data_IF_184529542324
#
_entry.id   IF_184529542324
#
_cell.length_a   1.000
_cell.length_b   1.000
_cell.length_c   1.000
_cell.angle_alpha   90.00
_cell.angle_beta   90.00
_cell.angle_gamma   90.00
#
_symmetry.space_group_name_H-M   'P 1'
#
loop_
_entity.id
_entity.type
_entity.pdbx_description
1 polymer ?
#
# COMPACT_ATOMS: atom_id res chain seq x y z
N UNK A 1 -3.57 9.83 -10.73
CA UNK A 1 -3.95 8.34 -11.52
C UNK A 1 -4.96 8.25 -10.92
N UNK A 2 -6.21 8.54 -9.87
CA UNK A 2 -7.14 8.85 -9.35
C UNK A 2 -7.71 9.33 -11.28
N UNK A 3 -7.61 11.26 -11.17
CA UNK A 3 -7.94 11.67 -11.88
C UNK A 3 -8.04 11.47 -13.21
N UNK A 4 -7.10 10.32 -13.59
CA UNK A 4 -6.73 9.78 -14.86
C UNK A 4 -7.65 8.71 -15.22
N UNK A 5 -8.05 7.44 -13.99
CA UNK A 5 -9.24 6.67 -14.15
C UNK A 5 -11.04 7.66 -14.31
N UNK A 6 -11.04 8.90 -12.92
CA UNK A 6 -12.33 9.57 -13.44
C UNK A 6 -12.29 9.41 -14.86
N UNK A 7 -11.41 10.14 -15.58
CA UNK A 7 -11.33 10.72 -17.25
C UNK A 7 -11.79 9.37 -17.96
N UNK A 8 -10.61 8.30 -17.76
CA UNK A 8 -11.45 7.02 -18.61
C UNK A 8 -12.47 6.44 -18.25
N UNK A 9 -13.46 6.74 -16.90
CA UNK A 9 -14.55 6.59 -16.89
C UNK A 9 -15.88 7.03 -17.65
N UNK A 10 -15.31 8.83 -17.94
CA UNK A 10 -16.16 9.55 -18.62
C UNK A 10 -15.85 9.12 -20.05
N UNK A 11 -15.14 8.87 -21.00
CA UNK A 11 -14.74 8.23 -21.73
C UNK A 11 -15.72 7.06 -22.09
N UNK A 12 -15.53 6.34 -21.11
CA UNK A 12 -16.52 5.27 -21.43
C UNK A 12 -18.16 5.13 -20.75
N UNK A 13 -18.29 6.71 -20.67
CA UNK A 13 -19.86 7.27 -20.90
C UNK A 13 -20.30 6.92 -19.41
N UNK A 14 -19.72 6.44 -18.25
CA UNK A 14 -19.70 6.74 -16.92
C UNK A 14 -19.23 8.36 -15.84
N UNK A 15 -20.14 8.16 -15.27
CA UNK A 15 -20.01 9.43 -14.46
C UNK A 15 -18.21 9.43 -13.91
N UNK A 16 -17.95 10.63 -13.69
CA UNK A 16 -17.01 11.34 -13.14
C UNK A 16 -16.79 10.74 -11.25
N UNK A 17 -15.44 10.24 -11.69
CA UNK A 17 -14.93 10.14 -9.85
C UNK A 17 -15.04 11.11 -8.87
N UNK A 18 -16.17 11.72 -8.20
CA UNK A 18 -15.55 12.51 -7.48
C UNK A 18 -14.78 12.19 -6.02
N UNK A 19 -13.41 12.68 -6.01
CA UNK A 19 -12.24 12.66 -5.42
C UNK A 19 -12.38 13.76 -4.07
N UNK A 20 -12.40 12.94 -2.89
CA UNK A 20 -12.37 13.55 -1.60
C UNK A 20 -10.85 13.38 -1.14
N UNK A 21 -10.77 14.45 -0.50
CA UNK A 21 -9.09 14.10 0.43
C UNK A 21 -9.85 14.76 1.84
N UNK A 22 -8.66 13.75 2.74
CA UNK A 22 -8.82 13.75 3.92
C UNK A 22 -7.13 13.54 4.23
N UNK A 23 -7.53 14.27 5.63
CA UNK A 23 -6.07 14.79 6.37
C UNK A 23 -5.25 13.63 7.16
N UNK A 24 -6.37 12.44 7.46
CA UNK A 24 -5.83 11.13 7.98
C UNK A 24 -6.70 9.89 7.78
N UNK A 25 -6.37 8.80 7.41
CA UNK A 25 -6.70 7.85 7.45
C UNK A 25 -8.13 7.00 8.69
N UNK A 26 -8.50 7.49 9.65
CA UNK A 26 -9.13 7.46 9.99
C UNK A 26 -10.76 8.24 9.67
N UNK A 27 -10.41 9.34 9.49
CA UNK A 27 -11.54 10.06 8.65
C UNK A 27 -11.85 9.91 7.54
N UNK A 28 -11.33 9.56 6.72
CA UNK A 28 -11.61 8.78 5.74
C UNK A 28 -12.01 7.26 5.14
N UNK A 29 -11.84 6.33 6.57
CA UNK A 29 -12.85 5.07 6.74
C UNK A 29 -14.43 5.91 7.41
N UNK A 30 -13.83 6.82 8.14
CA UNK A 30 -15.28 7.50 8.71
C UNK A 30 -16.48 7.73 7.41
N UNK A 31 -15.61 8.41 6.13
CA UNK A 31 -16.75 9.01 5.35
C UNK A 31 -17.33 7.58 4.86
N UNK A 32 -16.37 6.20 4.65
CA UNK A 32 -17.41 5.32 3.84
C UNK A 32 -18.27 5.05 4.86
N UNK A 33 -17.84 4.34 6.29
CA UNK A 33 -18.64 3.62 7.08
C UNK A 33 -20.33 4.62 7.63
N UNK A 34 -19.55 5.92 7.24
CA UNK A 34 -21.29 6.97 7.15
C UNK A 34 -21.71 7.19 5.84
N UNK A 35 -21.70 6.46 4.77
CA UNK A 35 -22.00 6.84 3.38
C UNK A 35 -21.99 7.92 2.57
N UNK A 36 -20.81 8.48 3.42
CA UNK A 36 -20.63 9.74 2.72
C UNK A 36 -19.20 9.72 1.85
N UNK A 37 -18.99 8.73 1.52
CA UNK A 37 -18.18 8.17 0.41
C UNK A 37 -18.33 6.65 0.33
N UNK A 38 -18.17 6.27 -1.50
CA UNK A 38 -18.30 4.78 -1.52
C UNK A 38 -17.22 3.95 -1.01
N UNK A 39 -15.87 4.49 -1.59
CA UNK A 39 -14.78 3.69 -1.01
C UNK A 39 -13.88 4.87 -0.52
N UNK A 40 -12.45 4.01 -0.16
CA UNK A 40 -11.36 4.89 0.28
C UNK A 40 -10.21 3.95 0.08
N UNK A 41 -9.13 4.49 -0.55
CA UNK A 41 -7.80 4.09 -1.04
C UNK A 41 -6.45 4.53 -0.45
N UNK A 42 -6.11 3.35 -0.08
CA UNK A 42 -4.34 3.14 0.44
C UNK A 42 -3.57 2.12 0.09
N UNK A 43 -2.73 1.73 0.92
CA UNK A 43 -1.59 0.70 0.88
C UNK A 43 -2.19 -0.29 1.17
N UNK A 44 -1.97 -1.43 0.71
CA UNK A 44 -2.43 -3.23 1.53
C UNK A 44 -2.22 -2.96 3.21
N UNK A 45 -1.31 -2.54 3.74
CA UNK A 45 -1.01 -2.83 5.09
C UNK A 45 -1.96 -1.97 5.89
N UNK A 46 -2.18 -0.74 6.01
CA UNK A 46 -3.45 0.06 6.49
C UNK A 46 -5.00 -0.34 6.08
N UNK A 47 -4.90 -1.07 5.10
CA UNK A 47 -5.90 -1.22 4.46
C UNK A 47 -6.88 -2.53 5.11
N UNK A 48 -5.37 -3.67 5.37
CA UNK A 48 -5.67 -4.78 5.94
C UNK A 48 -5.59 -4.60 7.59
N UNK A 49 -5.34 -3.54 7.91
CA UNK A 49 -5.20 -3.24 9.22
C UNK A 49 -6.97 -2.88 9.91
N UNK A 50 -7.25 -1.58 9.18
CA UNK A 50 -8.64 -1.22 9.17
C UNK A 50 -9.81 -2.37 8.71
N UNK A 51 -9.39 -3.12 7.94
CA UNK A 51 -11.17 -4.33 7.58
C UNK A 51 -10.61 -4.95 8.85
N UNK A 52 -9.88 -5.25 9.68
CA UNK A 52 -9.87 -6.01 10.74
C UNK A 52 -10.56 -5.57 11.75
N UNK A 53 -10.04 -4.21 12.04
CA UNK A 53 -10.94 -3.25 13.27
C UNK A 53 -12.08 -3.08 13.12
N UNK A 54 -12.69 -3.15 11.30
CA UNK A 54 -14.35 -2.46 11.04
C UNK A 54 -14.85 -3.60 11.78
N UNK A 55 -14.72 -4.64 11.87
CA UNK A 55 -15.66 -5.89 12.56
C UNK A 55 -16.63 -6.12 11.17
N UNK A 56 -16.63 -6.58 10.32
CA UNK A 56 -17.25 -6.76 8.81
C UNK A 56 -17.87 -5.57 8.29
N UNK A 57 -17.69 -4.07 8.46
CA UNK A 57 -18.44 -3.20 7.85
C UNK A 57 -17.77 -2.41 6.82
N UNK A 58 -16.29 -2.99 6.49
CA UNK A 58 -15.23 -3.06 5.47
C UNK A 58 -15.03 -4.73 5.02
N UNK A 59 -14.85 -4.22 3.75
CA UNK A 59 -14.18 -5.10 2.58
C UNK A 59 -12.91 -4.65 1.65
N UNK A 60 -11.82 -5.79 1.47
CA UNK A 60 -11.27 -5.45 0.27
C UNK A 60 -11.40 -5.79 -0.95
N UNK A 61 -12.19 -4.67 -2.09
CA UNK A 61 -12.63 -4.41 -3.16
C UNK A 61 -11.30 -4.56 -4.03
N UNK A 62 -11.74 -5.31 -5.31
CA UNK A 62 -10.22 -5.46 -6.62
C UNK A 62 -9.16 -5.77 -5.68
N UNK A 63 -8.95 -7.04 -5.31
CA UNK A 63 -8.27 -7.91 -4.75
C UNK A 63 -8.05 -8.87 -5.96
N UNK A 64 -6.21 -8.70 -6.10
CA UNK A 64 -6.13 -9.44 -7.02
C UNK A 64 -6.01 -8.86 -8.23
N UNK A 65 -7.09 -7.74 -8.67
CA UNK A 65 -6.71 -7.34 -10.04
C UNK A 65 -5.93 -5.89 -10.03
N UNK A 66 -5.48 -5.97 -11.09
CA UNK A 66 -4.48 -4.49 -11.61
C UNK A 66 -5.01 -3.10 -11.56
N UNK A 67 -4.32 -2.55 -10.20
CA UNK A 67 -5.08 -1.19 -9.64
C UNK A 67 -4.53 -0.36 -10.42
N UNK A 68 -3.44 -0.28 -11.49
CA UNK A 68 -3.05 0.45 -12.24
C UNK A 68 -2.01 1.11 -11.16
N UNK A 69 -0.97 0.67 -10.16
CA UNK A 69 0.15 0.68 -10.04
C UNK A 69 0.92 -0.68 -10.09
N UNK A 70 2.07 0.03 -10.81
CA UNK A 70 3.09 -1.30 -11.22
C UNK A 70 4.04 -1.71 -9.20
N UNK A 71 4.90 -2.44 -8.81
CA UNK A 71 5.27 -3.05 -7.86
C UNK A 71 5.68 -1.47 -7.39
N UNK A 72 5.57 -1.28 -6.06
CA UNK A 72 5.76 -0.11 -4.73
C UNK A 72 6.27 -1.05 -4.11
N UNK A 73 7.54 -0.78 -3.57
CA UNK A 73 8.54 -0.94 -2.50
C UNK A 73 8.51 -0.39 -1.54
N UNK A 74 8.06 -1.05 -0.21
CA UNK A 74 8.15 0.45 0.88
C UNK A 74 9.70 -0.14 1.74
N UNK A 75 10.29 1.14 1.73
CA UNK A 75 11.78 0.67 2.62
C UNK A 75 12.45 1.46 3.21
N UNK A 76 13.17 1.66 4.09
CA UNK A 76 13.39 2.86 5.52
C UNK A 76 14.68 3.73 4.26
N UNK A 77 14.64 4.84 4.59
CA UNK A 77 15.25 6.16 4.26
C UNK A 77 16.12 6.44 4.58
N UNK A 78 17.60 6.83 3.77
CA UNK A 78 19.04 7.17 4.45
C UNK A 78 19.23 8.15 3.60
N UNK A 79 20.23 9.55 4.13
CA UNK A 79 20.67 10.15 3.49
C UNK A 79 21.37 9.64 2.54
N UNK A 80 21.64 10.28 1.33
CA UNK A 80 22.56 9.65 -0.23
C UNK A 80 24.10 9.71 0.84
N UNK A 81 24.41 8.53 0.18
CA UNK A 81 26.10 7.91 0.62
C UNK A 81 26.00 8.13 2.19
N UNK A 82 24.98 8.06 2.54
CA UNK A 82 25.11 7.88 4.25
C UNK A 82 25.79 6.21 4.34
N UNK A 83 26.92 5.75 4.87
CA UNK A 83 27.42 4.58 5.29
C UNK A 83 26.22 3.92 6.06
N UNK A 84 24.97 4.32 6.43
CA UNK A 84 24.06 3.67 7.32
C UNK A 84 23.17 2.90 6.12
N UNK A 85 23.05 3.20 5.11
CA UNK A 85 22.40 2.36 4.10
C UNK A 85 22.92 0.77 3.74
N UNK A 86 24.35 0.43 3.85
CA UNK A 86 24.38 -0.89 3.98
C UNK A 86 24.54 -1.50 5.08
N UNK A 87 24.67 -0.85 6.46
CA UNK A 87 24.23 -0.96 8.03
C UNK A 87 22.98 -1.36 7.79
N UNK A 88 21.67 -1.06 7.30
CA UNK A 88 20.64 -1.38 7.31
C UNK A 88 19.93 -2.29 6.63
N UNK A 89 20.51 -2.58 5.27
CA UNK A 89 20.80 -3.50 4.88
C UNK A 89 20.85 -5.14 5.35
N UNK A 90 22.02 -4.99 5.82
CA UNK A 90 22.28 -6.02 6.29
C UNK A 90 21.50 -6.20 7.59
N UNK A 91 21.18 -5.68 8.74
CA UNK A 91 20.13 -5.33 9.33
C UNK A 91 19.00 -6.37 9.17
N UNK A 92 18.35 -6.25 7.43
CA UNK A 92 17.16 -6.76 7.32
C UNK A 92 17.58 -7.75 6.67
N UNK A 93 18.65 -8.44 6.29
CA UNK A 93 18.90 -9.69 5.50
C UNK A 93 19.30 -10.51 6.97
N UNK A 94 19.75 -10.48 8.10
CA UNK A 94 19.68 -10.68 9.57
C UNK A 94 18.19 -11.48 9.26
N UNK A 95 17.64 -10.16 9.60
CA UNK A 95 15.90 -10.29 9.86
C UNK A 95 15.05 -11.69 9.00
N UNK A 96 15.67 -11.74 7.76
CA UNK A 96 15.13 -12.33 6.64
C UNK A 96 15.78 -13.58 7.18
N UNK A 97 17.01 -14.06 7.17
CA UNK A 97 17.70 -15.04 8.09
C UNK A 97 17.08 -16.29 8.69
N UNK A 98 17.10 -15.20 9.85
CA UNK A 98 16.44 -15.75 11.11
C UNK A 98 14.96 -15.86 11.60
N UNK A 99 14.03 -15.28 10.30
CA UNK A 99 12.93 -15.68 10.30
C UNK A 99 11.59 -14.77 10.68
N UNK A 100 12.17 -13.41 11.88
CA UNK A 100 11.74 -12.63 12.06
C UNK A 100 11.22 -11.92 11.40
N UNK A 101 11.37 -11.57 10.40
CA UNK A 101 10.77 -10.55 8.97
C UNK A 101 9.67 -11.72 8.75
N UNK A 102 9.55 -13.01 8.59
CA UNK A 102 7.94 -13.45 8.28
C UNK A 102 7.13 -13.66 9.19
N UNK A 103 7.42 -13.45 10.66
CA UNK A 103 7.10 -13.67 11.74
C UNK A 103 6.39 -12.26 12.08
N UNK A 104 7.07 -11.30 11.67
CA UNK A 104 6.46 -9.72 11.91
C UNK A 104 5.15 -9.21 10.93
N UNK A 105 5.89 -9.90 9.26
CA UNK A 105 4.62 -10.11 8.10
C UNK A 105 3.50 -10.92 8.48
N UNK A 106 3.53 -12.18 9.01
CA UNK A 106 2.10 -12.65 9.59
C UNK A 106 1.50 -12.21 10.67
N UNK A 107 2.25 -12.05 11.84
CA UNK A 107 1.22 -11.05 12.90
C UNK A 107 0.32 -10.23 12.05
N UNK A 108 0.55 -9.38 11.00
CA UNK A 108 0.08 -8.25 10.69
C UNK A 108 -0.37 -8.65 9.46
N UNK A 109 -0.55 -9.93 9.02
CA UNK A 109 -1.87 -10.17 7.86
C UNK A 109 -1.03 -9.73 6.48
N UNK A 110 -0.21 -9.34 6.38
CA UNK A 110 0.85 -8.86 5.51
C UNK A 110 1.37 -9.94 4.36
N UNK A 111 0.91 -11.25 4.19
CA UNK A 111 1.54 -11.95 3.38
C UNK A 111 1.81 -11.88 2.09
N UNK A 112 0.19 -11.35 1.49
CA UNK A 112 0.87 -10.72 -0.32
C UNK A 112 1.62 -9.07 0.13
N UNK A 113 2.55 -8.49 0.84
CA UNK A 113 3.24 -8.04 0.78
C UNK A 113 4.80 -8.05 0.66
N UNK A 114 5.16 -9.70 1.19
CA UNK A 114 6.21 -10.37 1.28
C UNK A 114 6.87 -9.85 0.42
N UNK A 115 8.67 -9.71 0.50
CA UNK A 115 9.97 -9.72 -0.91
C UNK A 115 10.12 -10.72 -0.67
N UNK A 116 10.76 -11.83 -1.63
CA UNK A 116 11.78 -13.11 -1.68
C UNK A 116 13.00 -12.69 -0.67
N UNK A 117 13.39 -11.58 -1.07
CA UNK A 117 14.94 -11.09 -0.48
C UNK A 117 14.91 -9.30 0.07
N UNK A 118 15.77 -8.93 1.22
CA UNK A 118 15.82 -7.46 1.10
C UNK A 118 16.54 -7.03 -0.04
N UNK A 119 15.97 -5.78 -0.14
CA UNK A 119 17.31 -4.99 -1.03
C UNK A 119 17.67 -3.78 -1.10
N UNK A 120 18.24 -2.29 -1.73
CA UNK A 120 18.76 -1.51 -2.08
C UNK A 120 17.88 -0.69 -3.41
N UNK A 121 17.31 0.28 -3.41
CA UNK A 121 16.41 0.77 -4.38
C UNK A 121 15.75 0.03 -5.37
N UNK A 122 15.13 -0.97 -4.90
CA UNK A 122 14.29 -2.08 -5.93
C UNK A 122 12.93 -1.99 -6.66
N UNK A 123 12.91 0.00 -6.05
CA UNK A 123 11.83 -0.11 -7.64
C UNK A 123 12.95 0.83 -8.36
N UNK A 124 13.44 0.13 -9.17
CA UNK A 124 14.14 0.19 -11.17
C UNK A 124 12.71 1.08 -11.08
N UNK A 125 13.91 2.34 -11.86
CA UNK A 125 12.51 2.79 -13.17
C UNK A 125 12.64 2.39 -13.96
N UNK A 126 11.24 1.63 -14.41
CA UNK A 126 11.43 0.88 -16.05
C UNK A 126 11.91 1.88 -16.60
N UNK A 127 13.24 1.58 -17.26
CA UNK A 127 12.93 2.78 -18.22
C UNK A 127 12.22 3.04 -19.60
N UNK A 128 11.94 4.00 -19.58
CA UNK A 128 10.96 4.62 -20.43
C UNK A 128 11.94 4.52 -21.74
#
# INVERSE_FOLDING_TARGET
MIRKQSAACEAAGKPAVVVQSFTDQPSSILAVRSKRSDAFFSSQAPLTYFIEQAQGQLELSGQGQKNGFGDIFQGTVVPKGSPLGEVVLDAYKELFANGTYVAIMKKWKLDGNMLPQPGRNLAQETVK
#
